data_IF_361981293504
#
_entry.id   IF_361981293504
#
_cell.length_a   1.000
_cell.length_b   1.000
_cell.length_c   1.000
_cell.angle_alpha   90.00
_cell.angle_beta   90.00
_cell.angle_gamma   90.00
#
_symmetry.space_group_name_H-M   'P 1'
#
loop_
_entity.id
_entity.type
_entity.pdbx_description
1 polymer ?
#
# COMPACT_ATOMS: atom_id res chain seq x y z
N UNK A 1 -15.49 29.83 -0.40
CA UNK A 1 -16.71 29.74 -0.44
C UNK A 1 -17.18 27.80 -0.18
N UNK A 2 -18.03 27.44 1.14
CA UNK A 2 -18.61 26.12 1.27
C UNK A 2 -19.59 26.06 0.30
N UNK A 3 -18.98 24.52 -0.62
CA UNK A 3 -20.16 24.36 -1.34
C UNK A 3 -20.88 23.35 -0.92
N UNK A 4 -22.41 23.68 -0.68
CA UNK A 4 -23.57 23.39 -0.06
C UNK A 4 -23.53 22.08 -0.84
N UNK A 5 -24.60 21.19 0.33
CA UNK A 5 -25.20 20.21 -0.60
C UNK A 5 -26.45 19.82 -1.03
N UNK A 6 -26.85 19.43 -1.95
CA UNK A 6 -27.97 19.16 -2.97
C UNK A 6 -28.61 17.95 -2.44
N UNK A 7 -29.82 18.20 -2.84
CA UNK A 7 -30.61 16.55 -2.53
C UNK A 7 -30.28 15.72 -3.87
N UNK A 8 -30.25 14.80 -3.82
CA UNK A 8 -30.01 13.55 -4.95
C UNK A 8 -30.86 12.45 -5.14
N UNK A 9 -31.96 12.49 -4.15
CA UNK A 9 -32.37 10.89 -4.06
C UNK A 9 -32.11 9.88 -3.37
N UNK A 10 -32.94 9.11 -4.02
CA UNK A 10 -32.30 7.28 -3.65
C UNK A 10 -31.69 7.14 -4.88
N UNK A 11 -30.13 6.03 -3.86
CA UNK A 11 -29.28 5.62 -5.07
C UNK A 11 -29.07 4.12 -4.43
N UNK A 12 -29.12 3.39 -5.92
CA UNK A 12 -27.73 2.01 -5.44
C UNK A 12 -27.09 2.27 -5.72
N UNK A 13 -25.81 2.01 -4.74
CA UNK A 13 -24.63 2.18 -5.17
C UNK A 13 -23.83 0.67 -5.06
N UNK A 14 -23.09 0.94 -5.90
CA UNK A 14 -21.70 -0.17 -5.63
C UNK A 14 -20.49 0.02 -5.50
N UNK A 15 -19.48 -0.60 -5.09
CA UNK A 15 -18.03 -0.37 -4.12
C UNK A 15 -17.31 -0.72 -5.79
N UNK A 16 -16.45 0.59 -5.72
CA UNK A 16 -15.26 1.07 -6.68
C UNK A 16 -13.74 0.51 -5.91
N UNK A 17 -13.84 1.48 -5.11
CA UNK A 17 -12.24 1.17 -4.53
C UNK A 17 -12.23 1.83 -2.88
N UNK A 18 -11.76 1.47 -1.84
CA UNK A 18 -11.01 2.65 -1.00
C UNK A 18 -9.81 3.00 -1.08
N UNK A 19 -9.30 4.37 -0.55
CA UNK A 19 -8.69 4.91 -0.65
C UNK A 19 -7.96 5.56 0.88
N UNK A 20 -6.37 5.51 1.30
CA UNK A 20 -5.93 6.33 2.25
C UNK A 20 -6.03 7.74 1.79
N UNK A 21 -6.32 9.00 2.51
CA UNK A 21 -6.75 9.92 2.44
C UNK A 21 -5.54 10.97 3.39
N UNK A 22 -4.48 10.80 3.26
CA UNK A 22 -3.35 12.44 3.45
C UNK A 22 -3.29 13.22 2.57
N UNK A 23 -3.53 14.60 3.49
CA UNK A 23 -3.20 15.64 3.01
C UNK A 23 -2.14 16.28 3.41
N UNK A 24 -1.41 17.08 2.92
CA UNK A 24 -0.65 18.36 3.30
C UNK A 24 -0.73 19.02 4.01
N UNK A 25 -2.42 19.31 4.43
CA UNK A 25 -2.60 20.31 5.50
C UNK A 25 -2.74 19.99 6.39
N UNK A 26 -2.45 18.59 6.81
CA UNK A 26 -2.65 17.91 7.97
C UNK A 26 -3.96 17.06 8.62
N UNK A 27 -4.51 16.43 7.27
CA UNK A 27 -5.55 16.26 7.41
C UNK A 27 -5.41 14.64 6.53
N UNK A 28 -5.95 13.74 7.58
CA UNK A 28 -5.94 11.88 7.61
C UNK A 28 -6.97 11.29 7.46
N UNK A 29 -7.03 10.45 7.09
CA UNK A 29 -8.46 9.34 7.52
C UNK A 29 -8.58 8.40 6.08
N UNK A 30 -9.56 8.05 5.90
CA UNK A 30 -10.16 6.71 4.57
C UNK A 30 -11.72 7.59 3.52
N UNK A 31 -11.45 7.44 2.72
CA UNK A 31 -12.46 7.70 1.87
C UNK A 31 -13.23 6.18 1.39
N UNK A 32 -14.19 5.63 0.90
CA UNK A 32 -14.72 4.49 0.14
C UNK A 32 -15.56 5.43 -0.81
N UNK A 33 -15.17 4.79 -2.14
CA UNK A 33 -15.99 5.04 -3.35
C UNK A 33 -16.70 4.21 -4.00
N UNK A 34 -18.02 4.65 -5.20
CA UNK A 34 -18.90 4.08 -5.35
C UNK A 34 -19.27 4.45 -6.96
N UNK A 35 -20.07 3.61 -7.76
CA UNK A 35 -20.70 4.33 -8.81
C UNK A 35 -22.51 3.35 -8.35
N UNK A 36 -22.97 4.53 -9.46
CA UNK A 36 -24.84 4.01 -9.44
C UNK A 36 -24.66 3.57 -10.82
N UNK A 37 -25.99 2.84 -11.10
CA UNK A 37 -26.26 2.60 -12.16
C UNK A 37 -25.79 2.98 -13.18
N UNK A 38 -25.84 4.79 -13.41
CA UNK A 38 -25.64 5.83 -14.48
C UNK A 38 -24.25 5.86 -15.01
N UNK A 39 -23.34 5.15 -13.99
CA UNK A 39 -21.76 5.70 -14.01
C UNK A 39 -21.16 6.71 -12.71
N UNK A 40 -22.12 7.36 -12.53
CA UNK A 40 -21.64 8.37 -11.65
C UNK A 40 -21.05 8.13 -10.26
N UNK A 41 -20.12 8.70 -9.81
CA UNK A 41 -19.00 8.18 -8.88
C UNK A 41 -19.68 9.27 -7.38
N UNK A 42 -20.12 8.31 -6.49
CA UNK A 42 -19.82 8.96 -4.95
C UNK A 42 -18.98 8.66 -4.37
N UNK A 43 -18.88 9.33 -2.86
CA UNK A 43 -17.98 8.77 -2.44
C UNK A 43 -18.10 9.49 -1.04
N UNK A 44 -18.37 8.57 0.32
CA UNK A 44 -18.12 8.57 1.57
C UNK A 44 -16.69 8.82 2.53
N UNK A 45 -16.03 9.89 2.59
CA UNK A 45 -15.12 9.94 3.20
C UNK A 45 -15.00 10.45 5.04
N UNK A 46 -14.41 9.47 5.62
CA UNK A 46 -14.16 10.11 6.80
C UNK A 46 -12.28 11.00 7.33
N UNK A 47 -11.99 12.16 7.15
CA UNK A 47 -11.43 12.65 7.62
C UNK A 47 -11.32 13.74 8.66
N UNK A 48 -10.23 13.59 9.55
CA UNK A 48 -10.05 14.81 10.49
C UNK A 48 -8.70 15.10 10.39
N UNK A 49 -8.04 15.92 11.33
CA UNK A 49 -6.77 16.84 11.29
C UNK A 49 -6.27 15.36 12.41
N UNK A 50 -5.19 14.51 11.34
CA UNK A 50 -4.01 13.52 11.84
C UNK A 50 -2.72 13.43 10.44
N UNK A 51 -2.36 12.64 10.66
CA UNK A 51 -1.53 11.77 10.13
C UNK A 51 -1.87 10.45 9.56
N UNK A 52 -0.85 10.11 8.81
CA UNK A 52 -0.40 8.22 8.33
C UNK A 52 -1.07 7.47 9.77
N UNK A 53 -0.89 7.51 10.80
CA UNK A 53 -0.87 6.56 11.96
C UNK A 53 -2.19 6.88 12.50
N UNK A 54 -3.02 7.96 12.08
CA UNK A 54 -4.72 7.89 12.19
C UNK A 54 -5.22 7.35 11.33
N UNK A 55 -4.85 7.00 10.23
CA UNK A 55 -6.00 6.31 9.27
C UNK A 55 -6.44 4.72 9.24
N UNK A 56 -5.07 3.68 9.88
CA UNK A 56 -6.52 2.97 10.48
C UNK A 56 -7.47 2.88 10.86
N UNK A 57 -7.73 3.69 12.28
CA UNK A 57 -8.55 4.04 13.45
C UNK A 57 -9.71 4.62 12.48
N UNK A 58 -9.17 5.57 11.78
CA UNK A 58 -10.25 6.41 10.51
C UNK A 58 -11.03 5.51 9.90
N UNK A 59 -10.22 4.48 9.44
CA UNK A 59 -11.03 3.63 8.53
C UNK A 59 -11.84 2.07 8.54
N UNK A 60 -11.45 1.96 10.72
CA UNK A 60 -12.30 1.23 11.22
C UNK A 60 -13.42 1.79 11.77
N UNK A 61 -13.39 3.11 12.12
CA UNK A 61 -14.53 3.45 13.00
C UNK A 61 -15.72 3.73 12.16
N UNK A 62 -16.59 3.39 13.41
CA UNK A 62 -18.24 3.72 13.04
C UNK A 62 -18.72 4.44 13.58
N UNK A 63 -20.00 5.45 13.74
CA UNK A 63 -20.65 5.02 12.42
C UNK A 63 -20.78 6.19 11.47
N UNK A 64 -20.60 6.35 10.35
CA UNK A 64 -20.74 6.92 9.35
C UNK A 64 -21.80 7.64 8.77
N UNK A 65 -23.09 6.68 8.83
CA UNK A 65 -24.23 7.37 8.75
C UNK A 65 -24.77 6.85 9.77
N UNK A 66 -25.76 7.62 10.35
CA UNK A 66 -25.69 7.64 12.30
C UNK A 66 -27.14 6.34 12.09
N UNK A 67 -28.14 5.79 11.13
CA UNK A 67 -28.76 4.71 11.13
C UNK A 67 -28.03 3.28 10.43
N UNK A 68 -26.81 3.47 9.85
CA UNK A 68 -25.91 2.68 9.65
C UNK A 68 -24.63 2.32 10.04
N UNK A 69 -24.34 2.01 11.41
CA UNK A 69 -23.65 1.60 11.88
C UNK A 69 -22.30 0.55 11.35
N UNK A 70 -21.48 0.82 9.91
CA UNK A 70 -20.62 0.55 9.64
C UNK A 70 -19.83 1.57 9.11
N UNK A 71 -18.36 0.72 9.27
CA UNK A 71 -17.29 1.95 9.10
C UNK A 71 -16.76 1.34 7.38
N UNK A 72 -15.38 2.35 7.06
CA UNK A 72 -15.71 2.80 5.94
C UNK A 72 -15.16 1.06 5.18
N UNK A 73 -14.33 0.48 6.38
CA UNK A 73 -13.70 -0.73 5.66
C UNK A 73 -14.87 -1.68 5.20
N UNK A 74 -16.03 -1.52 6.18
CA UNK A 74 -17.56 -2.41 5.61
C UNK A 74 -18.09 -1.83 4.55
N UNK A 75 -18.38 -0.64 4.33
CA UNK A 75 -19.19 0.05 3.47
C UNK A 75 -18.65 -0.03 2.26
N UNK A 76 -17.23 -0.04 1.75
CA UNK A 76 -16.12 0.08 0.55
C UNK A 76 -16.41 -1.71 0.21
N UNK A 77 -16.99 -2.55 1.19
CA UNK A 77 -17.49 -3.82 0.53
C UNK A 77 -18.73 -4.33 0.05
N UNK A 78 -19.23 -3.76 0.32
CA UNK A 78 -20.83 -3.85 -0.14
C UNK A 78 -21.57 -2.91 -0.47
N UNK A 79 -22.66 -3.57 -1.58
CA UNK A 79 -23.81 -2.68 -2.09
C UNK A 79 -24.30 -1.71 -1.25
N UNK A 80 -24.98 -0.51 -1.04
CA UNK A 80 -25.35 0.28 -0.23
C UNK A 80 -26.95 0.74 -1.57
N UNK A 81 -28.07 0.83 -0.69
CA UNK A 81 -29.31 1.20 -1.00
C UNK A 81 -29.40 3.07 0.02
N UNK A 82 -28.83 3.69 -0.30
CA UNK A 82 -29.22 5.10 0.11
C UNK A 82 -30.47 5.69 -0.31
N UNK A 83 -31.35 6.23 0.69
CA UNK A 83 -32.58 7.12 0.84
C UNK A 83 -32.46 8.10 1.24
N UNK A 84 -32.67 9.45 0.25
CA UNK A 84 -32.71 11.24 0.74
C UNK A 84 -31.47 10.96 0.76
N UNK A 85 -29.84 10.32 0.11
CA UNK A 85 -29.02 11.16 -0.63
C UNK A 85 -29.09 12.44 -0.59
N UNK A 86 -28.00 13.38 0.12
CA UNK A 86 -27.34 14.67 -0.57
C UNK A 86 -26.36 14.75 -0.74
N UNK A 87 -25.97 15.39 -1.65
CA UNK A 87 -24.46 15.48 -1.89
C UNK A 87 -23.88 16.41 -2.26
N UNK A 88 -22.64 16.59 -2.61
CA UNK A 88 -21.76 18.19 -2.83
C UNK A 88 -22.19 17.84 -4.37
N UNK A 89 -21.23 18.80 -5.50
CA UNK A 89 -21.08 18.64 -7.01
C UNK A 89 -19.98 17.87 -6.92
N UNK A 90 -19.31 18.01 -6.14
CA UNK A 90 -17.99 16.63 -6.53
C UNK A 90 -18.54 15.34 -6.16
N UNK A 91 -19.66 14.89 -5.98
CA UNK A 91 -20.41 13.39 -5.83
C UNK A 91 -20.01 13.26 -4.01
N UNK A 92 -19.42 13.94 -2.99
CA UNK A 92 -19.10 13.60 -1.99
C UNK A 92 -20.70 13.59 -1.46
N UNK A 93 -21.33 12.07 -0.23
CA UNK A 93 -22.42 11.88 -0.01
C UNK A 93 -22.56 12.68 1.58
N UNK A 94 -23.24 13.39 1.87
CA UNK A 94 -23.25 13.61 3.18
C UNK A 94 -24.00 12.66 4.15
N UNK A 95 -23.75 12.78 5.56
CA UNK A 95 -23.82 12.29 6.75
C UNK A 95 -24.88 12.74 7.92
N UNK A 96 -25.71 13.17 6.57
CA UNK A 96 -27.14 13.96 7.43
C UNK A 96 -28.06 13.16 8.33
N UNK A 97 -28.51 13.49 9.37
CA UNK A 97 -29.66 12.39 10.10
C UNK A 97 -31.02 12.30 9.15
N UNK A 98 -31.28 12.97 8.30
CA UNK A 98 -32.51 12.23 7.44
C UNK A 98 -31.77 10.85 6.41
N UNK A 99 -30.49 11.28 5.90
CA UNK A 99 -30.22 10.00 5.24
C UNK A 99 -30.49 8.93 5.86
N UNK A 100 -30.98 7.72 4.95
CA UNK A 100 -30.95 6.30 5.50
C UNK A 100 -30.55 5.44 4.80
N UNK A 101 -29.44 4.71 4.70
CA UNK A 101 -28.67 3.99 4.40
C UNK A 101 -28.97 2.65 4.71
N UNK A 102 -28.83 1.51 3.39
CA UNK A 102 -29.00 0.04 3.82
C UNK A 102 -27.51 -0.62 2.93
N UNK A 103 -27.46 -1.67 4.08
CA UNK A 103 -26.16 -2.68 3.26
C UNK A 103 -26.99 -3.60 2.45
N UNK A 104 -26.66 -4.02 1.19
CA UNK A 104 -26.59 -5.22 0.33
C UNK A 104 -25.93 -6.18 0.33
N UNK A 105 -25.66 -7.10 -0.71
CA UNK A 105 -24.58 -7.95 -1.03
C UNK A 105 -23.40 -7.97 -0.69
N UNK A 106 -22.16 -8.28 -0.56
CA UNK A 106 -20.65 -8.33 -0.65
C UNK A 106 -20.58 -8.34 -1.60
N UNK A 107 -19.41 -7.23 -2.46
CA UNK A 107 -18.99 -7.14 -3.36
C UNK A 107 -17.66 -7.98 -3.81
N UNK A 108 -17.88 -8.16 -4.82
CA UNK A 108 -16.89 -9.58 -5.28
C UNK A 108 -16.20 -9.66 -6.15
N UNK A 109 -15.97 -7.75 -7.08
CA UNK A 109 -14.91 -7.30 -7.91
C UNK A 109 -15.89 -6.94 -9.06
N UNK A 110 -14.59 -6.01 -9.86
CA UNK A 110 -14.97 -4.98 -11.27
C UNK A 110 -15.96 -5.23 -12.11
N UNK A 111 -16.48 -6.72 -12.25
CA UNK A 111 -17.34 -6.81 -13.66
C UNK A 111 -18.03 -5.65 -14.14
N UNK A 112 -17.70 -5.25 -15.29
CA UNK A 112 -18.50 -3.94 -15.80
C UNK A 112 -18.03 -2.68 -14.83
N UNK A 113 -17.09 -2.28 -14.46
CA UNK A 113 -16.48 -0.94 -13.75
C UNK A 113 -16.95 -0.11 -15.14
N UNK A 114 -17.37 1.67 -14.85
CA UNK A 114 -17.67 2.19 -15.29
C UNK A 114 -16.53 2.83 -15.76
N UNK A 115 -16.30 3.32 -17.31
CA UNK A 115 -15.18 4.51 -17.41
C UNK A 115 -14.61 5.50 -16.94
N UNK A 116 -14.04 6.29 -15.59
CA UNK A 116 -12.93 5.59 -17.02
C UNK A 116 -11.96 4.73 -15.98
N UNK A 117 -12.94 3.94 -15.52
CA UNK A 117 -11.65 2.68 -14.47
C UNK A 117 -11.41 1.95 -15.61
N UNK A 118 -10.66 1.09 -15.49
CA UNK A 118 -10.17 -0.03 -16.16
C UNK A 118 -9.55 -1.16 -15.50
N UNK A 119 -10.24 -2.04 -15.71
CA UNK A 119 -10.11 -3.52 -15.08
C UNK A 119 -8.67 -4.18 -16.30
N UNK A 120 -8.04 -4.51 -15.24
CA UNK A 120 -6.48 -5.29 -15.88
C UNK A 120 -6.93 -7.04 -15.30
N UNK A 121 -6.77 -7.89 -15.96
CA UNK A 121 -6.70 -9.42 -15.84
C UNK A 121 -5.92 -9.64 -16.30
N UNK A 122 -5.27 -10.61 -15.55
CA UNK A 122 -4.09 -11.08 -16.10
C UNK A 122 -2.95 -11.64 -14.77
N UNK A 123 -2.00 -12.34 -15.33
CA UNK A 123 -0.66 -12.67 -14.59
C UNK A 123 -0.11 -12.04 -13.91
N UNK A 124 0.35 -12.07 -12.73
CA UNK A 124 1.51 -11.04 -11.99
C UNK A 124 2.75 -11.33 -13.08
N UNK A 125 3.36 -10.88 -12.60
CA UNK A 125 4.91 -10.98 -13.61
C UNK A 125 6.11 -10.51 -13.07
N UNK A 126 5.77 -9.78 -11.63
CA UNK A 126 6.28 -8.84 -11.02
C UNK A 126 6.44 -7.79 -9.80
N UNK A 127 7.23 -6.83 -9.35
CA UNK A 127 6.22 -5.72 -8.53
C UNK A 127 7.68 -5.23 -7.66
N UNK A 128 7.67 -4.07 -7.29
CA UNK A 128 8.17 -3.38 -6.36
C UNK A 128 7.94 -2.68 -5.35
N UNK A 129 8.29 -1.54 -4.64
CA UNK A 129 7.60 -1.25 -3.59
C UNK A 129 7.04 0.03 -4.48
N UNK A 130 7.19 0.53 -5.56
CA UNK A 130 5.85 1.50 -6.47
C UNK A 130 5.00 0.95 -7.26
N UNK A 131 4.99 -0.18 -7.62
CA UNK A 131 3.71 -0.89 -8.37
C UNK A 131 4.10 -2.30 -8.33
N UNK A 132 3.02 -2.84 -9.29
CA UNK A 132 2.51 -4.20 -9.52
C UNK A 132 2.72 -4.34 -11.10
N UNK A 133 3.54 -5.53 -11.36
CA UNK A 133 2.93 -5.61 -13.16
C UNK A 133 2.36 -6.48 -13.21
N UNK A 134 1.20 -6.57 -13.63
CA UNK A 134 0.23 -7.56 -14.04
C UNK A 134 -0.33 -7.57 -16.00
N UNK A 135 -0.48 -8.85 -16.71
CA UNK A 135 -0.30 -8.73 -18.06
C UNK A 135 0.74 -7.78 -18.48
N UNK A 136 2.15 -7.72 -18.22
CA UNK A 136 2.90 -7.43 -19.04
C UNK A 136 2.73 -5.69 -18.86
N UNK A 137 1.56 -5.10 -18.20
CA UNK A 137 1.56 -3.62 -17.16
C UNK A 137 2.06 -3.22 -16.24
N UNK A 138 2.82 -2.13 -15.84
CA UNK A 138 3.23 -1.68 -14.80
C UNK A 138 2.04 -0.69 -14.15
N UNK A 139 1.63 -1.06 -13.09
CA UNK A 139 0.64 -0.19 -12.46
C UNK A 139 1.11 0.11 -11.08
N UNK A 140 0.76 1.91 -10.70
CA UNK A 140 1.70 2.72 -9.74
C UNK A 140 0.93 2.50 -8.89
N UNK A 141 1.70 2.67 -7.58
CA UNK A 141 0.55 3.26 -6.03
C UNK A 141 0.67 4.34 -6.08
N UNK A 142 -0.36 4.73 -5.53
CA UNK A 142 -0.51 6.14 -4.93
C UNK A 142 0.28 6.53 -4.23
N UNK A 143 0.46 8.14 -4.45
CA UNK A 143 1.41 8.46 -3.09
C UNK A 143 1.14 8.35 -1.59
N UNK A 144 -0.34 8.72 -1.24
CA UNK A 144 -0.96 8.11 -0.12
C UNK A 144 -0.85 6.51 0.46
N UNK A 145 -1.16 5.50 -0.42
CA UNK A 145 -1.28 4.05 -0.30
C UNK A 145 0.36 3.70 -0.05
N UNK A 146 0.87 4.41 -0.85
CA UNK A 146 2.70 4.10 -0.57
C UNK A 146 3.40 4.61 0.65
N UNK A 147 2.88 5.68 1.44
CA UNK A 147 3.37 6.31 2.60
C UNK A 147 2.43 5.19 3.88
N UNK A 148 1.57 4.74 3.46
CA UNK A 148 1.35 3.29 4.32
C UNK A 148 1.59 1.96 3.96
N UNK A 149 2.42 1.84 3.18
CA UNK A 149 3.46 0.94 3.38
C UNK A 149 2.74 -0.15 2.39
N UNK A 150 1.56 0.04 1.25
CA UNK A 150 1.36 -0.61 0.26
C UNK A 150 2.43 -1.46 -0.51
N UNK A 151 3.60 -0.42 -0.47
CA UNK A 151 5.17 -0.74 -1.68
C UNK A 151 5.21 -2.56 -1.04
N UNK A 152 5.52 -2.64 0.40
CA UNK A 152 5.58 -3.91 0.99
C UNK A 152 4.52 -5.15 0.15
N UNK A 153 3.31 -4.73 0.42
CA UNK A 153 2.21 -5.69 -0.33
C UNK A 153 2.79 -5.98 -1.84
N UNK A 154 2.82 -5.05 -3.17
CA UNK A 154 3.25 -5.19 -4.33
C UNK A 154 4.59 -5.50 -4.75
N UNK A 155 5.75 -5.60 -3.47
CA UNK A 155 7.07 -6.39 -3.33
C UNK A 155 6.84 -7.93 -3.20
N UNK A 156 6.07 -8.15 -1.90
CA UNK A 156 5.71 -9.21 -1.88
C UNK A 156 4.29 -10.35 -3.03
N UNK A 157 3.23 -9.45 -3.42
CA UNK A 157 2.84 -9.61 -4.49
C UNK A 157 3.34 -10.11 -5.79
N UNK A 158 4.45 -9.57 -6.47
CA UNK A 158 5.71 -9.34 -7.06
C UNK A 158 6.00 -10.44 -6.92
N UNK A 159 6.62 -11.29 -6.41
CA UNK A 159 7.30 -12.51 -6.23
C UNK A 159 6.46 -13.83 -6.74
N UNK A 160 5.01 -13.60 -6.73
CA UNK A 160 4.01 -14.64 -6.39
C UNK A 160 3.79 -14.29 -8.52
N UNK A 161 4.99 -14.96 -9.34
CA UNK A 161 4.86 -14.49 -10.54
C UNK A 161 3.88 -15.73 -10.55
N UNK A 162 3.22 -15.57 -12.51
CA UNK A 162 1.86 -16.56 -12.45
C UNK A 162 0.74 -16.59 -11.47
N UNK A 163 0.35 -15.65 -10.06
CA UNK A 163 -0.99 -15.59 -9.86
C UNK A 163 -1.62 -15.08 -10.64
N UNK A 164 -2.81 -15.19 -10.53
CA UNK A 164 -4.11 -14.71 -11.51
C UNK A 164 -4.16 -13.80 -10.18
N UNK A 165 -4.48 -12.33 -11.18
CA UNK A 165 -5.16 -11.70 -9.91
C UNK A 165 -6.00 -10.12 -11.07
N UNK A 166 -6.93 -9.74 -10.95
CA UNK A 166 -7.80 -8.46 -10.80
C UNK A 166 -7.61 -7.41 -10.55
N UNK A 167 -6.65 -6.70 -11.05
CA UNK A 167 -6.54 -5.02 -10.57
C UNK A 167 -7.76 -3.96 -11.21
N UNK A 168 -8.40 -3.17 -10.30
CA UNK A 168 -9.11 -1.36 -10.76
C UNK A 168 -7.88 -0.90 -10.75
N UNK A 169 -7.95 0.00 -11.74
CA UNK A 169 -6.74 1.04 -12.72
C UNK A 169 -7.57 2.29 -12.48
N UNK A 170 -7.27 3.29 -12.51
CA UNK A 170 -7.35 4.81 -12.77
C UNK A 170 -6.04 5.26 -13.66
N UNK A 171 -6.04 5.88 -14.61
CA UNK A 171 -4.49 6.46 -15.46
C UNK A 171 -3.33 5.95 -14.95
N UNK A 172 -3.48 4.46 -15.27
CA UNK A 172 -2.43 3.19 -14.90
C UNK A 172 -1.94 3.18 -13.12
N UNK A 173 -2.73 3.95 -12.30
CA UNK A 173 -2.56 3.64 -10.92
C UNK A 173 -3.42 2.41 -10.56
N UNK A 174 -3.18 1.73 -9.47
CA UNK A 174 -3.53 0.49 -8.83
C UNK A 174 -4.55 1.18 -7.68
N UNK A 175 -5.93 0.66 -7.84
CA UNK A 175 -7.14 1.10 -6.94
C UNK A 175 -7.56 -0.10 -5.77
N UNK A 176 -7.07 -1.38 -6.56
CA UNK A 176 -7.85 -2.00 -6.11
C UNK A 176 -7.15 -3.49 -6.70
N UNK A 177 -7.22 -4.69 -6.26
CA UNK A 177 -6.86 -5.85 -6.40
C UNK A 177 -7.85 -7.47 -6.00
N UNK A 178 -8.44 -8.12 -6.49
CA UNK A 178 -8.42 -9.03 -6.27
C UNK A 178 -7.78 -10.67 -6.77
N UNK A 179 -7.64 -11.36 -5.97
CA UNK A 179 -6.57 -13.16 -6.00
C UNK A 179 -7.52 -13.91 -6.77
N UNK A 180 -7.31 -14.40 -7.97
CA UNK A 180 -8.38 -15.60 -8.14
C UNK A 180 -8.01 -16.57 -8.61
N UNK A 181 -6.71 -17.28 -8.88
CA UNK A 181 -5.77 -18.39 -8.75
C UNK A 181 -4.47 -18.01 -8.58
N UNK A 182 -3.91 -19.34 -7.86
CA UNK A 182 -2.39 -19.12 -7.45
C UNK A 182 -2.00 -18.92 -6.57
N UNK A 183 -0.51 -18.42 -6.47
CA UNK A 183 -0.46 -18.67 -4.89
C UNK A 183 -0.66 -17.38 -4.08
N UNK A 184 -1.54 -15.82 -4.38
CA UNK A 184 -2.04 -14.71 -3.78
C UNK A 184 -3.55 -15.60 -2.68
N UNK A 185 -3.70 -14.90 -1.75
CA UNK A 185 -4.86 -15.46 -0.80
C UNK A 185 -5.18 -14.58 -0.66
N UNK A 186 -6.31 -13.71 -0.51
CA UNK A 186 -6.81 -12.15 0.20
C UNK A 186 -7.63 -12.80 1.11
N UNK A 187 -7.40 -12.35 2.48
CA UNK A 187 -8.29 -12.68 3.53
C UNK A 187 -10.09 -12.90 3.32
N UNK A 188 -10.68 -13.82 3.76
CA UNK A 188 -12.23 -13.75 3.75
C UNK A 188 -12.71 -12.96 4.19
N UNK A 189 -12.52 -12.03 5.38
CA UNK A 189 -13.01 -10.93 6.17
C UNK A 189 -12.98 -9.40 5.68
N UNK A 190 -11.69 -9.50 4.69
CA UNK A 190 -11.84 -8.22 3.20
C UNK A 190 -12.16 -8.57 2.13
N UNK A 191 -13.54 -10.00 2.47
CA UNK A 191 -14.31 -9.88 0.72
C UNK A 191 -13.39 -10.25 -0.17
N UNK A 192 -12.64 -10.79 0.30
CA UNK A 192 -11.20 -10.90 -1.01
C UNK A 192 -10.71 -10.12 -1.83
N UNK A 193 -10.55 -8.67 -1.72
CA UNK A 193 -10.47 -7.84 -2.17
C UNK A 193 -9.48 -7.13 -1.10
N UNK A 194 -8.13 -6.63 -1.81
CA UNK A 194 -7.54 -5.84 -0.92
C UNK A 194 -7.52 -3.92 -1.61
N UNK A 195 -7.20 -3.63 -0.44
CA UNK A 195 -7.21 -1.92 -0.85
C UNK A 195 -5.69 -1.18 -0.44
N UNK A 196 -4.95 -1.48 -1.38
CA UNK A 196 -3.74 -0.55 -0.93
C UNK A 196 -2.98 0.63 -0.35
N UNK A 197 -3.02 0.54 1.08
CA UNK A 197 -2.27 1.52 1.98
C UNK A 197 -3.23 1.36 2.60
N UNK A 198 -4.72 0.64 2.84
CA UNK A 198 -5.62 0.61 3.94
C UNK A 198 -5.99 -0.62 4.84
N UNK A 199 -5.25 -2.19 3.58
CA UNK A 199 -5.11 -3.74 4.11
C UNK A 199 -4.35 -3.82 4.60
N UNK A 200 -3.38 -3.90 5.28
CA UNK A 200 -1.98 -4.68 6.14
C UNK A 200 -1.97 -5.85 5.66
N UNK A 201 -1.08 -6.44 4.67
CA UNK A 201 -1.18 -7.51 3.55
C UNK A 201 0.41 -8.27 4.68
N UNK A 202 -0.02 -9.63 5.34
CA UNK A 202 1.11 -10.38 5.64
C UNK A 202 2.05 -11.05 5.21
N UNK A 203 2.73 -11.70 5.22
CA UNK A 203 3.61 -13.03 4.66
C UNK A 203 2.28 -14.46 4.03
N UNK A 204 1.44 -14.60 5.12
CA UNK A 204 0.51 -15.43 4.87
C UNK A 204 -0.54 -15.28 3.94
N UNK A 205 -0.62 -14.22 3.05
CA UNK A 205 -1.35 -13.75 1.88
C UNK A 205 -1.17 -14.50 0.58
N UNK A 206 0.36 -14.87 0.74
CA UNK A 206 1.25 -15.86 -0.20
C UNK A 206 1.47 -17.08 0.08
N UNK A 207 1.16 -17.95 -0.54
CA UNK A 207 1.12 -19.43 -0.16
C UNK A 207 2.86 -19.86 -0.71
N UNK A 208 3.44 -20.59 -0.83
CA UNK A 208 4.16 -21.60 -1.61
C UNK A 208 4.83 -20.47 -2.90
N UNK A 209 5.75 -19.88 -2.35
CA UNK A 209 6.14 -19.12 -4.04
C UNK A 209 7.03 -20.02 -4.83
N UNK A 210 6.70 -20.10 -5.63
CA UNK A 210 8.01 -20.85 -6.70
C UNK A 210 9.19 -20.57 -5.94
N UNK A 211 9.76 -22.39 -6.10
CA UNK A 211 11.27 -21.72 -5.56
C UNK A 211 11.76 -21.01 -6.38
N UNK A 212 12.22 -20.11 -6.19
CA UNK A 212 12.62 -18.50 -6.85
C UNK A 212 13.38 -19.14 -7.94
N UNK A 213 12.87 -18.30 -9.57
CA UNK A 213 13.88 -18.35 -10.23
C UNK A 213 13.97 -16.83 -9.41
N UNK A 214 15.01 -17.05 -8.53
CA UNK A 214 15.61 -15.95 -7.68
C UNK A 214 15.80 -14.88 -8.93
N UNK A 215 15.14 -13.77 -8.37
CA UNK A 215 15.98 -12.28 -9.47
C UNK A 215 16.76 -12.29 -9.89
N UNK A 216 17.00 -12.04 -11.38
CA UNK A 216 18.25 -12.66 -11.77
C UNK A 216 19.18 -12.96 -11.79
N UNK A 217 20.13 -13.63 -11.05
CA UNK A 217 21.42 -13.58 -10.23
C UNK A 217 22.07 -12.31 -11.28
N UNK A 218 22.79 -11.34 -10.77
CA UNK A 218 23.68 -10.97 -11.47
C UNK A 218 25.34 -11.56 -11.43
N UNK A 219 25.33 -12.18 -12.72
CA UNK A 219 25.52 -13.52 -13.03
C UNK A 219 25.20 -15.10 -13.66
N UNK A 220 23.82 -14.71 -14.08
CA UNK A 220 23.18 -15.83 -14.36
C UNK A 220 23.63 -15.43 -16.03
N UNK A 221 23.97 -14.32 -16.49
CA UNK A 221 24.75 -14.52 -17.75
C UNK A 221 26.34 -13.71 -17.42
N UNK A 222 26.92 -14.56 -18.40
CA UNK A 222 28.42 -15.09 -18.64
C UNK A 222 28.88 -13.30 -18.32
N UNK A 223 29.17 -12.55 -17.52
CA UNK A 223 29.57 -11.18 -17.48
C UNK A 223 29.81 -10.87 -15.80
N UNK A 224 30.83 -10.18 -15.47
CA UNK A 224 31.79 -10.40 -14.51
C UNK A 224 30.35 -9.31 -13.23
N UNK A 225 30.46 -9.78 -12.35
CA UNK A 225 29.81 -8.90 -10.97
C UNK A 225 30.19 -7.08 -11.11
N UNK A 226 29.77 -6.24 -12.16
CA UNK A 226 29.98 -5.10 -12.12
C UNK A 226 29.57 -3.76 -10.97
N UNK A 227 30.62 -3.07 -10.64
CA UNK A 227 30.05 -2.02 -9.56
C UNK A 227 28.67 -1.52 -9.93
N UNK A 228 27.98 -1.39 -10.64
CA UNK A 228 26.52 -1.16 -10.79
C UNK A 228 26.05 -1.78 -10.35
N UNK A 229 26.05 -3.17 -9.82
CA UNK A 229 24.97 -3.95 -9.24
C UNK A 229 25.43 -3.77 -7.53
N UNK A 230 26.46 -3.70 -7.39
CA UNK A 230 27.18 -3.06 -5.84
C UNK A 230 26.24 -1.67 -5.39
N UNK A 231 26.07 -0.84 -6.23
CA UNK A 231 25.41 0.34 -6.06
C UNK A 231 23.80 0.01 -5.68
N UNK A 232 23.10 -0.96 -6.45
CA UNK A 232 21.97 -0.88 -6.51
C UNK A 232 21.48 -1.58 -5.02
N UNK A 233 22.67 -2.30 -4.61
CA UNK A 233 22.52 -3.08 -3.44
C UNK A 233 22.18 -2.46 -2.14
N UNK A 234 23.93 -1.35 -2.55
CA UNK A 234 23.43 -0.25 -1.34
C UNK A 234 22.28 0.58 -1.26
N UNK A 235 22.26 1.17 -2.73
CA UNK A 235 20.96 2.15 -2.87
C UNK A 235 20.05 1.55 -2.31
N UNK A 236 19.22 0.11 -2.59
CA UNK A 236 18.20 -0.51 -1.97
C UNK A 236 18.19 -0.69 -0.16
N UNK A 237 19.41 -0.52 0.75
CA UNK A 237 19.18 -0.72 2.12
C UNK A 237 19.06 0.82 2.23
N UNK A 238 19.88 1.43 1.93
CA UNK A 238 19.67 3.26 2.32
C UNK A 238 17.89 3.27 2.10
N UNK A 239 17.17 2.83 1.08
CA UNK A 239 15.52 2.90 0.57
C UNK A 239 15.12 2.17 1.88
N UNK A 240 15.72 0.89 2.09
CA UNK A 240 14.58 0.38 3.40
C UNK A 240 14.70 1.09 4.34
N UNK A 241 16.08 1.74 4.67
CA UNK A 241 16.01 2.24 6.19
C UNK A 241 14.62 3.30 6.27
N UNK A 242 15.10 4.30 4.86
CA UNK A 242 14.36 5.35 5.21
C UNK A 242 12.44 4.78 5.17
N UNK A 243 12.01 3.90 4.22
CA UNK A 243 10.97 3.77 4.29
C UNK A 243 10.58 2.45 5.59
N UNK A 244 11.39 1.98 5.95
CA UNK A 244 11.16 0.96 7.66
C UNK A 244 11.40 1.20 9.07
N UNK A 245 12.56 2.16 8.81
CA UNK A 245 13.58 2.81 10.03
C UNK A 245 14.63 1.60 10.21
N UNK A 246 15.11 1.63 11.14
CA UNK A 246 16.42 0.95 11.47
C UNK A 246 16.40 -0.58 11.90
N UNK A 247 15.11 -1.02 12.29
CA UNK A 247 15.21 -2.25 12.47
C UNK A 247 15.51 -3.11 11.21
N UNK A 248 15.28 -2.93 10.38
CA UNK A 248 15.80 -3.77 8.80
C UNK A 248 16.97 -3.69 8.99
N UNK A 249 17.81 -3.25 9.74
CA UNK A 249 19.23 -3.88 9.43
C UNK A 249 19.40 -5.03 10.36
N UNK A 250 18.64 -4.89 11.37
CA UNK A 250 18.73 -6.64 11.90
C UNK A 250 18.84 -8.08 10.83
N UNK A 251 18.17 -7.85 10.06
CA UNK A 251 17.58 -8.55 8.97
C UNK A 251 18.91 -9.39 8.83
N UNK A 252 18.52 -10.84 9.02
CA UNK A 252 20.17 -11.80 8.46
C UNK A 252 20.17 -11.58 6.81
N UNK A 253 19.67 -10.94 5.84
CA UNK A 253 20.01 -10.66 4.21
C UNK A 253 20.74 -9.84 4.16
N UNK A 254 21.18 -8.92 5.03
CA UNK A 254 22.45 -7.69 5.16
C UNK A 254 23.75 -8.34 5.24
N UNK A 255 23.69 -9.56 6.36
CA UNK A 255 25.34 -10.33 6.56
C UNK A 255 25.40 -10.70 4.96
N UNK A 256 23.89 -11.10 4.06
CA UNK A 256 24.52 -11.87 2.83
C UNK A 256 24.91 -10.88 2.45
N UNK A 257 24.18 -9.96 1.99
CA UNK A 257 24.37 -8.83 0.92
C UNK A 257 26.58 -8.51 1.15
N UNK A 258 26.39 -8.40 2.62
CA UNK A 258 27.52 -7.75 2.88
C UNK A 258 28.93 -8.60 2.53
N UNK A 259 28.65 -10.37 2.78
CA UNK A 259 29.88 -10.83 2.24
C UNK A 259 29.83 -10.91 0.85
N UNK A 260 28.55 -11.17 -0.41
CA UNK A 260 28.26 -10.54 -1.52
C UNK A 260 29.24 -9.10 -1.93
N UNK A 261 29.35 -8.16 -1.28
CA UNK A 261 29.95 -7.44 -1.69
C UNK A 261 31.00 -7.49 -1.44
N UNK A 262 31.95 -8.43 -0.79
CA UNK A 262 33.07 -8.67 -0.32
C UNK A 262 33.70 -9.41 -1.08
N UNK A 263 32.81 -10.48 -1.98
CA UNK A 263 33.24 -11.28 -2.94
C UNK A 263 33.16 -10.77 -4.42
N UNK A 264 32.20 -9.25 -4.55
CA UNK A 264 32.37 -8.89 -5.59
C UNK A 264 33.33 -7.79 -6.02
N UNK A 265 34.65 -7.80 -5.11
CA UNK A 265 35.72 -6.91 -5.08
C UNK A 265 34.92 -5.55 -4.42
N UNK A 266 33.97 -5.14 -3.53
CA UNK A 266 33.77 -4.02 -3.22
C UNK A 266 33.41 -4.22 -1.35
N UNK A 267 34.89 -3.97 -1.03
CA UNK A 267 34.77 -4.29 1.17
C UNK A 267 34.46 -2.76 1.29
N UNK A 268 34.61 -1.97 0.61
CA UNK A 268 34.02 -0.56 1.08
C UNK A 268 32.39 -0.57 1.24
N UNK A 269 32.03 -0.85 0.02
CA UNK A 269 30.42 -0.91 0.13
C UNK A 269 30.06 -1.93 1.26
N UNK A 270 30.44 -2.85 1.73
CA UNK A 270 30.28 -4.19 2.82
C UNK A 270 30.49 -3.28 3.83
N UNK A 271 31.27 -2.11 4.38
CA UNK A 271 31.68 -1.47 5.08
C UNK A 271 30.77 -0.39 5.57
N UNK A 272 30.15 0.29 4.69
CA UNK A 272 29.03 1.42 4.30
C UNK A 272 28.11 0.91 5.40
N UNK A 273 27.45 -0.41 4.44
CA UNK A 273 26.11 -1.71 4.94
C UNK A 273 26.82 -1.88 6.64
N UNK A 274 27.73 -2.31 6.82
CA UNK A 274 27.87 -2.75 8.19
C UNK A 274 27.73 -1.58 9.71
N UNK A 275 28.16 -0.42 8.63
CA UNK A 275 28.64 0.82 9.08
C UNK A 275 26.91 1.33 9.38
N UNK A 276 26.30 1.51 9.01
CA UNK A 276 24.73 1.68 8.89
C UNK A 276 24.68 0.75 10.19
N UNK A 277 23.83 -0.61 10.50
CA UNK A 277 23.69 -1.81 11.02
C UNK A 277 24.38 -1.26 12.40
N UNK A 278 25.64 -1.09 12.45
CA UNK A 278 26.06 -0.61 14.03
C UNK A 278 25.77 0.63 14.65
N UNK A 279 25.52 1.72 13.57
CA UNK A 279 25.02 2.82 14.36
C UNK A 279 23.96 2.49 14.98
N UNK A 280 22.88 1.49 14.54
CA UNK A 280 21.87 1.22 15.15
C UNK A 280 21.88 1.08 16.56
N UNK A 281 23.26 0.45 17.00
CA UNK A 281 23.32 0.23 18.41
C UNK A 281 24.42 1.34 19.29
N UNK A 282 24.65 2.38 19.00
CA UNK A 282 25.13 3.25 18.54
C UNK A 282 23.99 4.29 19.98
N UNK A 283 24.28 4.86 21.36
CA UNK A 283 23.10 5.61 22.21
C UNK A 283 23.54 5.19 23.60
N UNK A 284 23.34 5.85 24.66
CA UNK A 284 23.71 6.14 25.72
C UNK A 284 21.97 5.33 26.72
N UNK A 285 22.31 5.56 27.67
CA UNK A 285 21.39 4.97 28.98
C UNK A 285 20.79 6.54 29.50
N UNK A 286 20.03 7.11 29.36
CA UNK A 286 19.13 8.26 30.38
C UNK A 286 19.34 8.07 31.71
N UNK A 287 19.31 8.91 32.63
CA UNK A 287 19.25 9.13 33.94
C UNK A 287 18.68 7.63 34.21
N UNK A 288 17.57 7.87 34.06
CA UNK A 288 16.11 6.54 34.34
C UNK A 288 16.55 5.57 33.69
N UNK A 289 17.37 5.36 32.96
CA UNK A 289 17.86 3.70 32.46
C UNK A 289 16.91 3.61 30.93
N UNK A 290 16.48 4.49 30.52
CA UNK A 290 15.85 4.20 29.13
C UNK A 290 17.23 4.07 28.43
N UNK A 291 16.85 3.43 27.22
CA UNK A 291 18.27 3.12 26.29
C UNK A 291 17.65 4.53 25.11
N UNK A 292 18.24 5.38 25.35
CA UNK A 292 18.70 6.22 23.98
C UNK A 292 19.43 6.37 22.63
N UNK A 293 18.78 5.78 21.49
CA UNK A 293 19.53 5.50 19.92
C UNK A 293 20.20 7.12 19.49
N UNK A 294 21.49 6.78 19.22
CA UNK A 294 22.35 8.04 18.72
C UNK A 294 21.69 8.19 17.18
N UNK A 295 20.44 9.16 16.96
CA UNK A 295 20.09 9.36 15.45
C UNK A 295 21.31 10.13 14.50
N UNK A 296 22.02 10.67 15.31
CA UNK A 296 22.80 11.74 14.41
C UNK A 296 24.11 10.25 13.75
N UNK A 297 24.08 9.62 14.70
CA UNK A 297 25.16 7.96 14.15
C UNK A 297 24.33 7.63 12.76
N UNK A 298 23.83 7.07 13.40
CA UNK A 298 22.84 6.48 12.15
C UNK A 298 22.59 7.25 11.10
N UNK A 299 22.24 9.06 10.97
CA UNK A 299 22.26 9.26 9.77
C UNK A 299 23.16 9.44 9.27
N UNK A 300 24.78 9.98 9.70
CA UNK A 300 25.92 10.33 9.06
C UNK A 300 25.97 9.52 8.49
N UNK A 301 25.90 7.79 8.95
CA UNK A 301 26.46 6.29 8.34
C UNK A 301 25.46 6.17 7.26
N UNK A 302 24.39 6.73 7.25
CA UNK A 302 23.11 6.60 6.00
C UNK A 302 23.43 7.05 4.80
N UNK A 303 24.16 8.67 5.21
CA UNK A 303 24.23 9.65 4.16
C UNK A 303 25.62 8.99 3.55
N UNK A 304 26.54 8.62 4.33
CA UNK A 304 27.92 8.05 3.55
C UNK A 304 27.71 6.64 2.64
N UNK A 305 26.55 5.85 3.12
CA UNK A 305 26.32 4.60 2.18
C UNK A 305 25.28 5.32 1.13
N UNK A 306 24.66 6.45 1.00
CA UNK A 306 23.72 6.87 0.13
C UNK A 306 24.34 7.41 -1.14
N UNK A 307 25.30 8.04 -0.95
CA UNK A 307 26.64 8.03 -1.54
C UNK A 307 27.67 7.88 -2.21
N UNK A 308 27.11 6.21 -2.38
CA UNK A 308 28.43 5.29 -2.75
C UNK A 308 27.97 5.17 -3.99
#
# INVERSE_FOLDING_TARGET
ARQGYREVGGLSLTPLYAEPVLAASGFAGAQAVFTDSSGATWSVARVRPGDASSIPAAYAAEPVWQELSAPIRQLSRHRLLVARASARDDGRLSAGAAVRASMGAAHTGWEGAPGPFEVVDGTVSGGDRRGLVVAGRSLALRGAARALGAGLATELFGLAVGARVRCLVLGGELLGMTAREGAIHVPDDLGGVWWPGLDRVTRSWVGALPEGVGAPRPGDGVGASGPSQVREVVGRWCQRVLDAGPSVLASPALERDRAWAVAAGAPFAARLLGGMEAATHQGSRRFDGTWEADAPALLVAWLAASQY
#
